data_IF_146041057585
#
_entry.id   IF_146041057585
#
_cell.length_a   1.000
_cell.length_b   1.000
_cell.length_c   1.000
_cell.angle_alpha   90.00
_cell.angle_beta   90.00
_cell.angle_gamma   90.00
#
_symmetry.space_group_name_H-M   'P 1'
#
loop_
_entity.id
_entity.type
_entity.pdbx_description
1 polymer ?
#
# COMPACT_ATOMS: atom_id res chain seq x y z
N UNK A 1 -4.10 40.59 39.80
CA UNK A 1 -3.99 39.43 40.15
C UNK A 1 -5.05 38.00 40.58
N UNK A 2 -5.61 37.63 39.48
CA UNK A 2 -6.16 36.69 39.45
C UNK A 2 -6.05 35.45 38.03
N UNK A 3 -5.18 34.66 38.87
CA UNK A 3 -5.24 33.13 38.45
C UNK A 3 -6.65 32.64 38.23
N UNK A 4 -6.42 31.82 37.05
CA UNK A 4 -7.14 30.75 36.53
C UNK A 4 -7.59 30.73 35.29
N UNK A 5 -7.17 29.51 33.86
CA UNK A 5 -6.23 28.38 34.14
C UNK A 5 -7.88 27.70 33.95
N UNK A 6 -9.09 27.73 33.38
CA UNK A 6 -10.03 26.35 32.96
C UNK A 6 -10.10 26.41 31.55
N UNK A 7 -9.14 25.99 30.35
CA UNK A 7 -9.20 25.53 29.14
C UNK A 7 -10.36 23.97 29.10
N UNK A 8 -11.25 23.48 29.48
CA UNK A 8 -12.11 22.60 29.52
C UNK A 8 -11.52 21.75 28.16
N UNK A 9 -11.40 20.84 27.75
CA UNK A 9 -11.12 19.80 26.64
C UNK A 9 -11.81 19.22 26.17
N UNK A 10 -12.18 18.77 24.77
CA UNK A 10 -13.13 17.49 24.04
C UNK A 10 -12.79 17.93 22.56
N UNK A 11 -11.49 17.66 22.04
CA UNK A 11 -11.33 17.16 20.81
C UNK A 11 -11.23 15.61 20.84
N UNK A 12 -12.88 15.39 20.74
CA UNK A 12 -12.78 13.80 20.11
C UNK A 12 -12.18 13.02 19.02
N UNK A 13 -10.93 13.14 18.84
CA UNK A 13 -10.15 13.01 17.22
C UNK A 13 -10.48 11.44 17.55
N UNK A 14 -11.70 10.77 16.65
CA UNK A 14 -11.49 9.65 16.80
C UNK A 14 -10.13 9.13 15.50
N UNK A 15 -9.38 8.85 16.10
CA UNK A 15 -8.39 8.48 14.90
C UNK A 15 -8.77 6.90 14.91
N UNK A 16 -9.56 6.78 13.63
CA UNK A 16 -9.29 5.74 12.61
C UNK A 16 -8.02 4.92 12.53
N UNK A 17 -7.88 4.53 13.12
CA UNK A 17 -6.56 3.94 12.99
C UNK A 17 -6.75 3.05 11.68
N UNK A 18 -6.10 3.65 10.21
CA UNK A 18 -5.22 2.89 9.40
C UNK A 18 -4.22 2.38 9.73
N UNK A 19 -4.18 0.81 9.73
CA UNK A 19 -3.34 -0.20 9.95
C UNK A 19 -2.44 -0.57 8.84
N UNK A 20 -1.32 0.08 8.93
CA UNK A 20 -0.36 -0.18 7.46
C UNK A 20 -0.50 -1.65 7.14
N UNK A 21 -0.83 -1.45 6.07
CA UNK A 21 -1.64 -3.00 5.22
C UNK A 21 0.07 -3.31 5.31
N UNK A 22 0.70 -4.78 6.00
CA UNK A 22 1.86 -5.41 5.42
C UNK A 22 2.14 -5.75 4.37
N UNK A 23 2.60 -4.69 3.63
CA UNK A 23 2.85 -5.30 1.55
C UNK A 23 4.13 -6.40 2.24
N UNK A 24 3.61 -7.64 1.86
CA UNK A 24 4.66 -8.51 1.63
C UNK A 24 5.76 -8.29 0.48
N UNK A 25 6.72 -8.83 0.40
CA UNK A 25 7.71 -8.42 -0.64
C UNK A 25 6.86 -9.60 -1.52
N UNK A 26 7.16 -9.05 -3.21
CA UNK A 26 6.01 -9.16 -3.92
C UNK A 26 6.85 -10.75 -3.79
N UNK A 27 5.87 -12.02 -4.46
CA UNK A 27 6.44 -13.13 -4.01
C UNK A 27 7.06 -13.97 -5.51
N UNK A 28 6.85 -13.19 -6.69
CA UNK A 28 7.38 -13.47 -7.64
C UNK A 28 8.82 -12.62 -8.55
N UNK A 29 9.76 -13.68 -9.02
CA UNK A 29 10.64 -13.35 -9.24
C UNK A 29 10.63 -12.81 -10.56
N UNK A 30 9.70 -13.42 -11.29
CA UNK A 30 10.06 -13.07 -12.83
C UNK A 30 7.87 -13.43 -12.98
N UNK A 31 7.70 -12.79 -14.21
CA UNK A 31 6.41 -13.04 -14.38
C UNK A 31 5.41 -13.97 -15.25
N UNK A 32 6.47 -14.92 -15.42
CA UNK A 32 6.30 -16.37 -15.97
C UNK A 32 5.66 -17.11 -14.83
N UNK A 33 6.40 -16.80 -13.48
CA UNK A 33 5.53 -17.52 -11.96
C UNK A 33 4.83 -16.62 -11.87
N UNK A 34 4.42 -15.10 -11.74
CA UNK A 34 2.64 -14.78 -11.67
C UNK A 34 1.57 -15.39 -12.51
N UNK A 35 2.20 -15.36 -13.65
CA UNK A 35 1.15 -16.11 -14.47
C UNK A 35 1.03 -17.73 -14.25
N UNK A 36 1.44 -18.37 -13.75
CA UNK A 36 1.30 -19.92 -13.17
C UNK A 36 0.24 -19.54 -12.27
N UNK A 37 0.90 -18.59 -11.34
CA UNK A 37 -0.38 -18.04 -10.52
C UNK A 37 -1.71 -17.50 -10.65
N UNK A 38 -1.71 -17.20 -12.36
CA UNK A 38 -2.93 -16.56 -12.81
C UNK A 38 -2.98 -14.92 -12.58
N UNK A 39 -1.96 -14.75 -11.81
CA UNK A 39 -1.45 -13.07 -11.61
C UNK A 39 -1.11 -12.47 -13.23
N UNK A 40 -1.53 -11.05 -13.29
CA UNK A 40 -0.99 -10.81 -14.69
C UNK A 40 -1.73 -9.00 -14.31
N UNK A 41 -0.76 -8.06 -15.03
CA UNK A 41 -1.38 -6.92 -15.00
C UNK A 41 -1.63 -5.47 -13.36
N UNK A 42 -0.07 -6.17 -12.54
CA UNK A 42 -0.91 -5.73 -11.15
C UNK A 42 -0.17 -4.46 -11.33
N UNK A 43 -0.96 -3.79 -10.71
CA UNK A 43 -1.18 -2.03 -10.23
C UNK A 43 0.05 -2.03 -9.12
N UNK A 44 0.54 -1.07 -8.79
CA UNK A 44 1.15 -0.25 -7.39
C UNK A 44 0.85 -1.32 -6.21
N UNK A 45 -0.30 -0.66 -6.12
CA UNK A 45 -1.56 -1.25 -5.04
C UNK A 45 -1.81 -3.10 -5.10
N UNK A 46 -1.33 -3.80 -6.17
CA UNK A 46 -1.50 -5.16 -5.48
C UNK A 46 -0.19 -5.36 -4.81
N UNK A 47 -0.49 -6.62 -3.91
CA UNK A 47 1.02 -6.95 -3.26
C UNK A 47 1.85 -7.78 -3.60
N UNK A 48 0.94 -8.37 -5.19
CA UNK A 48 2.37 -8.84 -5.96
C UNK A 48 3.30 -7.89 -7.46
N UNK A 49 2.95 -6.43 -7.09
CA UNK A 49 3.90 -5.64 -7.59
C UNK A 49 5.31 -5.46 -7.16
N UNK A 50 5.79 -5.46 -8.72
CA UNK A 50 7.65 -5.35 -8.03
C UNK A 50 8.04 -4.50 -9.35
N UNK A 51 8.73 -3.36 -9.04
CA UNK A 51 9.52 -2.54 -9.78
C UNK A 51 10.03 -3.32 -10.87
N UNK A 52 11.23 -4.77 -10.66
CA UNK A 52 11.76 -5.49 -11.47
C UNK A 52 10.60 -6.60 -11.96
N UNK A 53 9.43 -6.30 -11.79
CA UNK A 53 8.31 -7.10 -12.93
C UNK A 53 7.57 -6.04 -13.96
N UNK A 54 7.42 -4.96 -13.96
CA UNK A 54 7.35 -3.65 -14.25
C UNK A 54 8.45 -3.48 -15.14
N UNK A 55 8.57 -3.86 -16.28
CA UNK A 55 9.59 -3.69 -17.20
C UNK A 55 9.95 -2.37 -18.03
N UNK A 56 8.41 -1.44 -17.95
CA UNK A 56 8.52 -0.16 -18.81
C UNK A 56 8.27 0.91 -17.84
N UNK A 57 8.43 0.33 -16.22
CA UNK A 57 8.37 1.26 -15.45
C UNK A 57 6.87 2.51 -15.98
N UNK A 58 5.87 1.75 -15.81
CA UNK A 58 4.27 2.71 -16.28
C UNK A 58 3.29 2.15 -15.37
N UNK A 59 3.74 1.45 -14.06
CA UNK A 59 3.31 1.12 -12.96
C UNK A 59 2.50 0.06 -13.22
N UNK A 60 2.60 -0.73 -14.22
CA UNK A 60 1.94 -2.14 -14.66
C UNK A 60 2.24 -3.18 -14.74
N UNK A 61 3.02 -4.11 -14.06
CA UNK A 61 3.92 -5.42 -13.68
C UNK A 61 3.02 -6.86 -14.44
N UNK A 62 3.69 -6.85 -15.46
CA UNK A 62 3.82 -8.40 -15.68
C UNK A 62 2.10 -8.35 -16.72
N UNK A 63 2.08 -6.90 -17.52
CA UNK A 63 1.12 -6.96 -18.61
C UNK A 63 0.90 -8.37 -19.27
N UNK A 64 -0.24 -8.47 -20.05
CA UNK A 64 -0.49 -9.26 -21.27
C UNK A 64 -1.32 -8.14 -22.87
N UNK A 65 -0.56 -7.26 -22.99
CA UNK A 65 -0.52 -7.19 -24.31
C UNK A 65 0.33 -7.65 -25.50
#
# INVERSE_FOLDING_TARGET
>A
MFRALLVAAALTAGAIGVAPAAQADPPYRYCKDAYADGKANMTTDDPGYAEHLDRDGDGIACEKN
#
